data_IF_746540571059
#
_entry.id   IF_746540571059
#
_cell.length_a   1.000
_cell.length_b   1.000
_cell.length_c   1.000
_cell.angle_alpha   90.00
_cell.angle_beta   90.00
_cell.angle_gamma   90.00
#
_symmetry.space_group_name_H-M   'P 1'
#
loop_
_entity.id
_entity.type
_entity.pdbx_description
1 polymer ?
#
# COMPACT_ATOMS: atom_id res chain seq x y z
N UNK A 1 -1.19 32.80 46.83
CA UNK A 1 0.02 31.75 46.92
C UNK A 1 -0.20 30.60 45.85
N UNK A 2 -2.04 30.21 46.36
CA UNK A 2 -2.39 29.39 45.50
C UNK A 2 -2.45 28.88 43.90
N UNK A 3 -2.99 30.34 43.86
CA UNK A 3 -2.77 30.36 42.11
C UNK A 3 -1.21 30.24 41.70
N UNK A 4 -0.39 30.74 42.25
CA UNK A 4 1.27 30.67 41.42
C UNK A 4 1.43 29.27 41.73
N UNK A 5 1.04 28.19 42.80
CA UNK A 5 1.42 27.01 42.95
C UNK A 5 0.67 26.05 41.86
N UNK A 6 -0.58 26.74 41.67
CA UNK A 6 -1.45 25.90 40.56
C UNK A 6 -0.99 26.11 39.59
N UNK A 7 -0.32 27.42 39.26
CA UNK A 7 0.45 27.77 37.79
C UNK A 7 1.32 27.57 37.29
N UNK A 8 2.16 26.76 38.43
CA UNK A 8 3.68 26.38 38.20
C UNK A 8 2.72 24.76 38.05
N UNK A 9 2.33 24.27 38.27
CA UNK A 9 1.91 22.92 38.56
C UNK A 9 1.08 22.38 37.63
N UNK A 10 0.52 23.05 36.90
CA UNK A 10 -0.02 23.26 35.10
C UNK A 10 1.02 23.67 34.61
N UNK A 11 2.09 24.13 34.60
CA UNK A 11 3.21 24.70 33.50
C UNK A 11 3.83 23.03 33.59
N UNK A 12 4.27 23.06 34.83
CA UNK A 12 5.45 21.87 34.49
C UNK A 12 4.45 20.62 33.73
N UNK A 13 3.26 20.62 34.44
CA UNK A 13 2.56 18.83 33.68
C UNK A 13 2.15 18.99 32.38
N UNK A 14 2.27 20.45 31.56
CA UNK A 14 2.18 20.70 30.25
C UNK A 14 3.15 20.73 29.61
N UNK A 15 4.47 20.84 29.99
CA UNK A 15 6.11 20.45 29.68
C UNK A 15 6.41 18.71 29.83
N UNK A 16 5.27 18.00 31.09
CA UNK A 16 5.87 16.34 30.10
C UNK A 16 4.94 16.01 29.68
N UNK A 17 3.21 16.70 29.59
CA UNK A 17 2.49 16.12 27.69
C UNK A 17 3.02 16.76 26.42
N UNK A 18 3.80 18.19 26.72
CA UNK A 18 4.44 18.40 25.54
C UNK A 18 5.10 17.82 25.06
N UNK A 19 6.09 16.88 25.79
CA UNK A 19 6.87 16.26 25.64
C UNK A 19 6.63 14.65 25.25
N UNK A 20 5.58 14.37 25.74
CA UNK A 20 5.36 12.97 25.77
C UNK A 20 4.13 12.81 24.36
N UNK A 21 3.74 13.95 23.85
CA UNK A 21 2.83 14.52 22.39
C UNK A 21 4.34 14.52 21.66
N UNK A 22 5.26 14.71 21.28
CA UNK A 22 6.64 15.45 20.92
C UNK A 22 6.91 13.78 20.41
N UNK A 23 6.93 13.14 21.03
CA UNK A 23 7.98 11.98 21.04
C UNK A 23 7.04 10.86 20.21
N UNK A 24 5.59 10.55 20.86
CA UNK A 24 4.88 9.90 19.95
C UNK A 24 4.59 10.25 18.48
N UNK A 25 4.46 11.77 18.22
CA UNK A 25 4.52 12.19 17.02
C UNK A 25 5.29 11.88 16.55
N UNK A 26 6.64 12.37 16.67
CA UNK A 26 8.15 12.22 15.80
C UNK A 26 7.90 10.63 15.63
N UNK A 27 8.02 9.59 16.77
CA UNK A 27 8.71 8.26 16.06
C UNK A 27 7.11 7.63 15.17
N UNK A 28 6.09 8.26 15.00
CA UNK A 28 4.97 7.81 14.29
C UNK A 28 5.18 8.00 12.77
N UNK A 29 5.29 9.58 12.98
CA UNK A 29 5.65 9.92 11.66
C UNK A 29 6.85 9.60 10.88
N UNK A 30 8.33 8.91 12.02
CA UNK A 30 9.04 8.69 11.39
C UNK A 30 8.88 7.18 10.93
N UNK A 31 7.70 6.11 11.54
CA UNK A 31 7.95 5.10 11.29
C UNK A 31 6.77 5.02 9.64
N UNK A 32 5.78 6.13 10.22
CA UNK A 32 4.74 6.16 8.70
C UNK A 32 5.75 6.33 7.13
N UNK A 33 6.14 7.65 7.46
CA UNK A 33 7.28 7.90 6.58
C UNK A 33 7.87 6.73 5.85
N UNK A 34 8.65 6.64 6.68
CA UNK A 34 9.95 5.05 6.11
C UNK A 34 9.17 3.82 5.43
N UNK A 35 8.19 3.44 5.79
CA UNK A 35 7.19 2.34 5.56
C UNK A 35 7.03 2.95 3.95
N UNK A 36 6.36 3.67 4.08
CA UNK A 36 6.09 4.52 2.61
C UNK A 36 7.15 4.74 1.68
N UNK A 37 8.44 5.57 2.23
CA UNK A 37 9.96 5.82 1.69
C UNK A 37 10.12 3.97 0.92
N UNK A 38 9.91 3.16 1.64
CA UNK A 38 10.07 1.59 1.46
C UNK A 38 9.67 1.45 -0.27
N UNK A 39 8.29 2.09 -0.27
CA UNK A 39 7.70 1.71 -1.17
C UNK A 39 6.84 3.07 -1.95
N UNK A 40 7.51 4.05 -2.15
CA UNK A 40 7.10 5.10 -2.80
C UNK A 40 6.21 5.06 -4.09
N UNK A 41 6.22 3.96 -5.15
CA UNK A 41 5.82 3.48 -6.23
C UNK A 41 4.27 2.82 -5.97
N UNK A 42 4.25 2.33 -4.83
CA UNK A 42 3.03 1.72 -4.38
C UNK A 42 2.18 2.44 -3.87
N UNK A 43 2.83 4.06 -3.29
CA UNK A 43 2.22 4.85 -2.76
C UNK A 43 1.56 5.92 -3.89
N UNK A 44 2.79 5.82 -4.85
CA UNK A 44 2.28 6.57 -6.05
C UNK A 44 0.87 6.33 -6.50
N UNK A 45 0.79 4.95 -6.81
CA UNK A 45 -0.39 4.18 -7.58
C UNK A 45 -1.80 4.67 -6.70
N UNK A 46 -1.98 4.92 -5.54
CA UNK A 46 -2.94 5.22 -3.95
C UNK A 46 -2.95 6.87 -4.74
N UNK A 47 -2.01 7.88 -4.74
CA UNK A 47 -1.99 9.41 -4.86
C UNK A 47 -2.78 9.45 -6.78
N UNK A 48 -2.90 8.81 -7.51
CA UNK A 48 -3.29 8.21 -9.13
C UNK A 48 -4.95 8.32 -8.46
N UNK A 49 -5.04 7.05 -7.44
CA UNK A 49 -6.34 6.70 -7.90
C UNK A 49 -6.92 8.46 -6.98
N UNK A 50 -6.69 8.88 -6.34
CA UNK A 50 -7.06 10.03 -5.54
C UNK A 50 -7.30 11.03 -7.28
N UNK A 51 -6.20 11.38 -7.88
CA UNK A 51 -5.91 12.46 -8.82
C UNK A 51 -7.04 12.17 -9.94
N UNK A 52 -7.51 11.10 -10.00
CA UNK A 52 -8.34 10.31 -11.14
C UNK A 52 -9.74 10.64 -10.21
N UNK A 53 -10.45 10.38 -8.73
CA UNK A 53 -11.44 10.65 -8.28
C UNK A 53 -11.79 12.02 -8.31
N UNK A 54 -10.52 12.97 -8.09
CA UNK A 54 -10.91 14.22 -7.91
C UNK A 54 -10.88 15.10 -9.49
N UNK A 55 -10.65 14.56 -10.57
CA UNK A 55 -10.18 14.93 -12.21
C UNK A 55 -9.39 15.64 -12.18
N UNK A 56 -7.98 15.73 -11.50
CA UNK A 56 -6.58 15.89 -11.33
C UNK A 56 -5.66 15.41 -12.06
N UNK A 57 -6.17 14.76 -13.12
CA UNK A 57 -5.46 13.62 -13.94
C UNK A 57 -4.19 14.16 -14.26
N UNK A 58 -4.00 15.78 -14.30
CA UNK A 58 -2.56 16.35 -14.72
C UNK A 58 -1.82 15.93 -13.83
N UNK A 59 -1.34 15.63 -12.42
CA UNK A 59 -1.16 15.22 -11.45
C UNK A 59 -0.14 13.63 -11.67
N UNK A 60 -0.85 12.84 -12.50
CA UNK A 60 -0.46 11.45 -12.60
C UNK A 60 1.17 11.40 -13.03
N UNK A 61 1.21 11.99 -14.01
CA UNK A 61 2.80 12.17 -14.48
C UNK A 61 4.03 12.56 -13.35
N UNK A 62 3.43 13.49 -12.15
CA UNK A 62 4.36 13.44 -11.40
C UNK A 62 3.74 12.78 -9.81
N UNK A 63 2.85 11.83 -10.07
CA UNK A 63 2.75 10.83 -8.68
C UNK A 63 3.78 10.25 -7.81
N UNK A 64 4.70 9.71 -8.20
CA UNK A 64 5.76 9.41 -8.26
C UNK A 64 6.91 10.35 -7.02
N UNK A 65 7.05 11.43 -7.67
CA UNK A 65 7.87 12.61 -7.18
C UNK A 65 7.11 12.83 -5.81
N UNK A 66 5.68 13.45 -6.20
CA UNK A 66 4.74 13.83 -5.27
C UNK A 66 4.71 13.14 -3.73
N UNK A 67 4.86 11.66 -4.17
CA UNK A 67 4.88 10.45 -3.35
C UNK A 67 5.57 10.62 -2.23
N UNK A 68 6.86 10.67 -3.38
CA UNK A 68 8.75 10.49 -2.78
C UNK A 68 8.79 11.79 -1.79
N UNK A 69 7.82 13.02 -2.24
CA UNK A 69 8.17 14.69 -1.42
C UNK A 69 7.48 14.37 -0.13
N UNK A 70 6.48 14.03 -0.19
CA UNK A 70 5.08 13.88 1.09
C UNK A 70 5.47 12.63 1.98
N UNK A 71 6.15 11.48 1.60
CA UNK A 71 6.85 10.70 2.28
C UNK A 71 8.33 10.75 2.97
N UNK A 72 9.36 11.99 2.70
CA UNK A 72 9.91 12.35 2.93
C UNK A 72 9.49 13.59 4.15
N UNK A 73 8.70 14.14 3.63
CA UNK A 73 8.19 15.48 4.51
C UNK A 73 7.88 14.90 5.67
N UNK A 74 7.18 13.56 5.74
CA UNK A 74 6.85 12.76 7.10
C UNK A 74 8.08 12.58 7.86
N UNK A 75 8.89 11.91 7.66
CA UNK A 75 10.38 11.99 8.09
C UNK A 75 11.04 12.95 8.54
N UNK A 76 11.15 14.01 7.50
CA UNK A 76 12.13 15.53 8.00
C UNK A 76 11.19 15.79 9.31
N UNK A 77 9.79 16.37 9.00
CA UNK A 77 9.27 16.73 9.96
C UNK A 77 9.28 15.72 11.36
N UNK A 78 9.08 14.62 11.28
CA UNK A 78 8.97 13.42 12.73
C UNK A 78 10.28 13.61 12.95
N UNK A 79 11.38 13.56 12.38
CA UNK A 79 12.86 13.72 13.11
C UNK A 79 12.78 15.01 13.72
N UNK A 80 12.46 15.77 12.98
CA UNK A 80 13.02 17.93 13.34
C UNK A 80 11.79 18.00 14.78
N UNK A 81 10.90 17.50 14.83
CA UNK A 81 10.13 17.56 16.23
C UNK A 81 10.81 16.63 17.19
N UNK A 82 11.06 15.69 16.93
CA UNK A 82 11.84 14.67 17.89
C UNK A 82 12.80 15.75 18.74
N UNK A 83 13.87 16.23 17.95
CA UNK A 83 15.02 16.68 18.19
C UNK A 83 14.71 18.50 18.86
N UNK A 84 13.20 18.67 18.74
CA UNK A 84 12.90 20.02 18.88
C UNK A 84 13.77 21.00 17.75
N UNK A 85 14.26 20.84 16.66
CA UNK A 85 14.54 21.45 15.44
C UNK A 85 13.47 22.46 15.30
N UNK A 86 13.74 23.91 14.81
CA UNK A 86 12.96 24.80 14.49
C UNK A 86 11.29 24.60 14.30
N UNK A 87 11.17 24.40 15.70
CA UNK A 87 9.84 23.96 16.32
C UNK A 87 8.52 24.51 15.76
N UNK A 88 8.62 25.89 15.24
CA UNK A 88 7.67 27.03 14.81
C UNK A 88 6.73 26.05 13.83
N UNK A 89 8.32 26.18 12.29
CA UNK A 89 7.92 26.00 11.36
C UNK A 89 7.38 24.83 11.00
N UNK A 90 8.41 23.56 11.84
CA UNK A 90 8.01 22.38 11.87
C UNK A 90 6.06 21.83 12.19
N UNK A 91 5.97 22.25 13.76
CA UNK A 91 4.29 22.20 14.04
C UNK A 91 3.52 22.74 13.08
N UNK A 92 3.99 24.15 12.05
CA UNK A 92 2.78 24.32 10.82
C UNK A 92 2.81 22.90 9.65
N UNK A 93 4.27 22.84 9.49
CA UNK A 93 3.96 21.32 8.59
C UNK A 93 3.89 20.44 8.81
N UNK A 94 3.68 19.96 10.38
CA UNK A 94 2.79 18.30 10.24
C UNK A 94 1.61 18.83 10.75
N UNK A 95 1.02 19.87 10.96
CA UNK A 95 -0.23 20.62 11.18
C UNK A 95 -0.94 20.68 9.38
N UNK A 96 -0.08 21.48 8.97
CA UNK A 96 -0.42 21.04 7.38
C UNK A 96 -0.60 19.38 6.51
N UNK A 97 0.27 19.04 7.12
CA UNK A 97 0.55 17.44 6.29
C UNK A 97 0.07 16.52 6.88
N UNK A 98 -1.13 16.77 8.31
CA UNK A 98 -2.02 15.59 8.89
C UNK A 98 -3.18 16.21 8.40
N UNK A 99 -3.43 17.73 8.47
CA UNK A 99 -5.11 17.79 7.91
C UNK A 99 -5.23 17.38 5.97
N UNK A 100 -3.89 17.02 5.59
CA UNK A 100 -4.29 16.86 4.41
C UNK A 100 -4.47 15.78 4.45
N UNK A 101 -3.72 14.84 5.06
CA UNK A 101 -3.94 12.80 4.62
C UNK A 101 -5.02 12.52 5.76
N UNK A 102 -5.78 13.29 6.65
CA UNK A 102 -7.08 13.23 7.48
C UNK A 102 -8.24 13.56 6.60
N UNK A 103 -8.30 14.58 5.20
CA UNK A 103 -9.25 15.07 4.44
C UNK A 103 -8.66 13.58 3.48
N UNK A 104 -7.90 13.40 3.11
CA UNK A 104 -7.60 11.86 1.89
C UNK A 104 -8.37 10.91 2.35
N UNK A 105 -8.16 10.73 3.87
CA UNK A 105 -8.30 9.35 4.23
C UNK A 105 -9.57 9.35 4.94
N UNK A 106 -10.63 10.51 5.10
CA UNK A 106 -12.18 10.52 5.54
C UNK A 106 -12.55 10.70 4.09
N UNK A 107 -11.88 11.38 3.06
CA UNK A 107 -12.63 10.88 1.64
C UNK A 107 -13.01 9.70 1.15
N UNK A 108 -11.97 9.00 1.61
CA UNK A 108 -11.68 7.91 1.05
C UNK A 108 -12.98 6.21 2.59
N UNK A 109 -12.91 7.00 3.11
CA UNK A 109 -13.72 6.50 4.42
C UNK A 109 -15.38 6.67 3.89
N UNK A 110 -15.35 7.92 3.60
CA UNK A 110 -17.08 7.89 3.10
C UNK A 110 -17.71 7.32 1.87
N UNK A 111 -16.54 7.76 0.70
CA UNK A 111 -17.08 7.46 -1.09
C UNK A 111 -17.01 6.29 -0.81
N UNK A 112 -15.65 5.28 -0.26
CA UNK A 112 -15.19 4.10 0.06
C UNK A 112 -14.32 3.54 -1.59
N UNK A 113 -13.61 4.93 -1.95
CA UNK A 113 -13.28 5.19 -3.08
C UNK A 113 -12.12 4.17 -3.08
N UNK A 114 -11.28 4.32 -1.85
CA UNK A 114 -9.80 3.19 -1.81
C UNK A 114 -10.01 2.54 -0.72
N UNK A 115 -9.94 1.48 -1.23
CA UNK A 115 -10.16 0.19 0.25
C UNK A 115 -8.83 0.40 0.71
N UNK A 116 -7.60 0.48 0.79
CA UNK A 116 -6.67 0.32 1.65
C UNK A 116 -5.30 1.54 1.72
N UNK A 117 -5.65 2.38 2.97
CA UNK A 117 -5.29 3.30 3.05
C UNK A 117 -3.60 3.25 2.95
N UNK A 118 -2.75 4.01 2.17
CA UNK A 118 -1.57 3.84 1.76
C UNK A 118 -0.61 4.24 3.46
N UNK A 119 -1.48 4.83 4.20
CA UNK A 119 -0.80 5.31 5.76
C UNK A 119 0.71 4.69 6.34
N UNK A 120 0.45 3.44 6.28
CA UNK A 120 1.39 2.55 6.47
C UNK A 120 2.22 1.52 5.43
N UNK A 121 1.48 2.11 4.31
CA UNK A 121 2.67 1.22 3.14
C UNK A 121 1.00 -0.25 3.22
N UNK A 122 2.42 -0.90 3.16
CA UNK A 122 1.76 -2.15 2.54
C UNK A 122 1.96 -3.33 3.90
N UNK A 123 2.67 -2.66 5.00
CA UNK A 123 3.41 -3.04 5.99
C UNK A 123 1.86 -3.47 6.94
N UNK A 124 1.28 -2.76 7.02
CA UNK A 124 -0.13 -2.78 7.99
C UNK A 124 -1.22 -2.26 7.09
N UNK A 125 -1.96 -3.15 6.59
CA UNK A 125 -3.26 -2.52 5.74
C UNK A 125 -4.32 -1.66 6.94
N UNK A 126 -4.56 -0.92 6.82
CA UNK A 126 -5.47 -0.34 7.73
C UNK A 126 -6.57 0.22 6.80
N UNK A 127 -7.85 -0.14 7.14
CA UNK A 127 -9.11 0.39 6.87
C UNK A 127 -9.47 1.95 6.64
N UNK A 128 -10.00 2.49 5.72
CA UNK A 128 -10.27 4.14 5.87
C UNK A 128 -10.26 4.46 7.01
N UNK A 129 -11.28 4.17 7.43
CA UNK A 129 -11.87 4.49 9.20
C UNK A 129 -11.06 4.25 10.24
N UNK A 130 -10.15 3.02 10.27
CA UNK A 130 -9.34 2.87 10.75
C UNK A 130 -7.90 3.84 10.53
N UNK A 131 -7.81 4.06 9.21
CA UNK A 131 -6.41 5.66 9.35
C UNK A 131 -7.12 6.81 9.53
N UNK A 132 -8.44 7.31 9.41
CA UNK A 132 -9.01 8.47 9.68
C UNK A 132 -8.81 8.63 11.02
N UNK A 133 -9.18 7.58 11.77
CA UNK A 133 -9.24 7.93 12.82
C UNK A 133 -8.13 8.26 14.24
N UNK A 134 -7.04 7.37 13.44
CA UNK A 134 -5.47 7.53 13.67
C UNK A 134 -4.83 9.09 13.16
N UNK A 135 -5.50 9.64 12.48
CA UNK A 135 -4.75 11.00 11.39
C UNK A 135 -5.63 12.05 12.65
N UNK A 136 -6.72 11.32 12.87
CA UNK A 136 -7.34 12.86 14.37
C UNK A 136 -7.08 12.60 15.51
N UNK A 137 -6.78 11.57 15.81
CA UNK A 137 -5.45 11.20 17.09
C UNK A 137 -4.43 12.04 16.65
N UNK A 138 -3.60 11.86 16.01
CA UNK A 138 -2.48 12.30 15.66
C UNK A 138 -2.36 14.11 15.79
N UNK A 139 -4.04 14.33 15.26
CA UNK A 139 -4.23 15.85 14.76
C UNK A 139 -4.20 16.40 16.07
N UNK A 140 -4.81 16.00 17.18
CA UNK A 140 -4.93 15.95 18.21
C UNK A 140 -3.86 16.67 19.19
N UNK A 141 -2.72 15.28 19.00
CA UNK A 141 -1.48 15.30 19.66
C UNK A 141 -0.70 16.62 19.24
N UNK A 142 -0.90 16.31 17.87
CA UNK A 142 0.34 17.81 16.65
C UNK A 142 -0.64 19.25 17.25
N UNK A 143 -2.12 19.19 17.72
CA UNK A 143 -2.50 20.69 18.42
C UNK A 143 -1.85 21.16 19.62
N UNK A 144 -1.78 20.08 20.82
CA UNK A 144 -1.10 20.06 22.09
C UNK A 144 0.42 20.82 21.97
N UNK A 145 1.42 19.87 20.22
CA UNK A 145 2.50 20.82 20.42
C UNK A 145 2.32 21.70 20.02
N UNK A 146 1.77 22.19 18.99
CA UNK A 146 1.17 23.80 18.26
C UNK A 146 1.39 24.73 19.22
N UNK A 147 0.20 24.25 20.49
CA UNK A 147 -0.27 25.46 21.35
C UNK A 147 0.86 25.64 22.61
N UNK A 148 1.77 24.37 22.64
CA UNK A 148 3.31 24.40 23.36
C UNK A 148 4.53 24.63 22.63
N UNK A 149 4.19 25.49 21.10
CA UNK A 149 5.69 24.93 20.82
C UNK A 149 6.91 25.82 21.12
N UNK A 150 6.84 27.09 22.09
CA UNK A 150 7.75 28.08 22.56
C UNK A 150 8.24 27.52 24.01
N UNK A 151 7.56 26.15 24.31
CA UNK A 151 7.82 25.22 25.21
C UNK A 151 8.85 24.18 24.83
N UNK A 152 9.07 24.24 23.79
CA UNK A 152 10.10 22.64 22.99
C UNK A 152 11.31 23.90 22.62
N UNK A 153 12.56 23.37 23.83
CA UNK A 153 13.67 23.57 23.36
C UNK A 153 14.17 22.64 22.17
N UNK A 154 15.21 23.48 21.48
CA UNK A 154 15.98 22.38 20.42
C UNK A 154 17.61 21.82 21.52
N UNK A 155 17.87 20.46 21.16
CA UNK A 155 18.15 19.09 21.47
C UNK A 155 20.04 19.60 21.65
N UNK A 156 19.87 20.54 20.16
CA UNK A 156 21.39 20.60 19.55
C UNK A 156 21.64 22.30 19.81
N UNK A 157 20.55 23.29 19.77
CA UNK A 157 20.91 24.59 19.50
C UNK A 157 20.33 24.62 17.94
N UNK A 158 20.72 25.98 17.34
CA UNK A 158 20.67 26.41 16.28
C UNK A 158 21.18 25.88 15.29
N UNK A 159 22.47 25.64 15.23
CA UNK A 159 23.30 24.98 14.53
C UNK A 159 23.03 23.91 13.92
N UNK A 160 23.10 22.98 15.39
CA UNK A 160 22.74 21.28 15.09
C UNK A 160 20.89 21.09 14.97
N UNK A 161 20.62 21.92 15.00
CA UNK A 161 18.96 22.08 14.42
C UNK A 161 19.46 21.91 12.55
N UNK A 162 20.49 22.90 12.24
CA UNK A 162 20.60 22.54 11.12
C UNK A 162 20.81 21.57 10.59
N UNK A 163 22.27 20.66 10.94
CA UNK A 163 22.31 19.29 10.98
C UNK A 163 21.61 18.49 10.75
N UNK A 164 20.64 18.18 11.87
CA UNK A 164 19.77 17.36 12.08
C UNK A 164 18.42 17.34 11.13
N UNK A 165 17.95 18.39 10.32
CA UNK A 165 17.26 18.82 9.32
C UNK A 165 18.24 18.43 8.02
N UNK A 166 18.98 18.52 8.13
CA UNK A 166 20.17 18.31 6.61
C UNK A 166 20.21 16.72 6.44
N UNK A 167 20.11 16.08 7.74
CA UNK A 167 20.64 14.47 7.89
C UNK A 167 18.87 13.94 7.76
N UNK A 168 18.29 14.77 8.32
CA UNK A 168 16.85 14.18 7.87
C UNK A 168 16.43 13.87 6.23
N UNK A 169 16.58 15.36 6.02
CA UNK A 169 16.63 15.62 4.52
C UNK A 169 17.50 14.46 3.38
N UNK A 170 18.54 14.11 3.95
CA UNK A 170 19.33 13.20 3.14
C UNK A 170 18.61 11.36 3.08
N UNK A 171 18.52 11.42 4.53
CA UNK A 171 17.64 10.19 4.87
C UNK A 171 16.66 10.04 3.86
N UNK A 172 15.38 10.96 4.46
CA UNK A 172 14.01 10.99 3.87
C UNK A 172 13.78 10.78 2.42
N UNK A 173 14.73 11.17 1.57
CA UNK A 173 15.16 11.69 0.16
C UNK A 173 16.01 10.30 -0.90
N UNK A 174 17.18 10.24 0.31
CA UNK A 174 18.14 9.51 -0.58
C UNK A 174 17.45 7.95 -0.64
N UNK A 175 16.04 7.19 0.57
CA UNK A 175 15.86 6.26 0.86
C UNK A 175 14.53 6.12 -0.31
N UNK A 176 13.78 7.00 -0.80
CA UNK A 176 12.82 7.07 -1.42
C UNK A 176 13.21 6.81 -2.89
N UNK A 177 14.37 7.64 -3.49
CA UNK A 177 14.52 7.44 -4.20
C UNK A 177 15.38 6.74 -4.73
N UNK A 178 16.35 5.81 -3.48
CA UNK A 178 16.82 4.70 -3.49
C UNK A 178 15.24 3.30 -3.63
N UNK A 179 14.47 3.05 -3.15
CA UNK A 179 13.98 2.29 -3.37
C UNK A 179 13.20 2.48 -4.53
N UNK A 180 12.88 3.48 -5.02
CA UNK A 180 12.30 3.75 -6.98
C UNK A 180 13.35 3.38 -7.43
N UNK A 181 14.06 3.63 -7.26
CA UNK A 181 15.35 2.66 -8.61
C UNK A 181 15.81 1.78 -8.26
N UNK A 182 15.47 0.72 -7.06
CA UNK A 182 15.69 -0.64 -7.25
C UNK A 182 14.58 -1.38 -7.11
N UNK A 183 14.30 -1.93 -5.28
CA UNK A 183 13.21 -2.46 -5.16
C UNK A 183 12.88 -1.57 -3.78
N UNK A 184 11.86 -2.21 -3.26
CA UNK A 184 11.45 -1.83 -1.49
C UNK A 184 12.60 -2.99 -0.90
N UNK A 185 13.17 -2.65 0.37
CA UNK A 185 14.04 -3.08 1.14
C UNK A 185 13.79 -4.24 1.44
N UNK A 186 12.21 -3.65 2.19
CA UNK A 186 11.35 -5.37 2.46
C UNK A 186 10.29 -5.25 1.54
N UNK A 187 10.21 -6.50 1.21
CA UNK A 187 8.36 -7.09 0.49
C UNK A 187 7.95 -7.06 1.33
N UNK A 188 6.48 -6.33 1.16
CA UNK A 188 5.42 -6.69 2.04
C UNK A 188 4.47 -7.41 1.03
N UNK A 189 4.66 -6.91 0.22
CA UNK A 189 3.48 -8.03 -0.85
C UNK A 189 3.42 -9.42 -0.84
N UNK A 190 2.08 -9.74 -1.30
CA UNK A 190 2.19 -11.63 -1.74
C UNK A 190 3.26 -12.01 -2.67
N UNK A 191 3.89 -11.25 -3.35
CA UNK A 191 4.81 -12.05 -4.50
C UNK A 191 6.17 -11.90 -4.07
N UNK A 192 6.48 -11.38 -2.81
CA UNK A 192 8.11 -11.42 -2.58
C UNK A 192 8.53 -13.15 -2.55
N UNK A 193 10.43 -12.92 -2.42
CA UNK A 193 10.72 -13.98 -2.76
C UNK A 193 10.49 -14.98 -1.58
N UNK A 194 10.61 -15.84 -1.99
CA UNK A 194 10.07 -17.45 -0.89
C UNK A 194 9.13 -17.66 -1.00
N UNK A 195 7.57 -16.74 -1.19
CA UNK A 195 6.09 -16.95 -1.43
C UNK A 195 6.08 -18.60 -2.50
N UNK A 196 4.93 -19.26 -2.15
CA UNK A 196 4.64 -19.74 -3.22
C UNK A 196 3.17 -19.33 -3.92
N UNK A 197 3.05 -19.05 -4.85
CA UNK A 197 2.48 -17.75 -5.98
C UNK A 197 0.74 -18.76 -5.48
N UNK A 198 0.78 -20.58 -6.34
CA UNK A 198 -0.35 -21.22 -6.34
C UNK A 198 -0.98 -21.62 -5.23
N UNK A 199 -0.12 -21.56 -3.67
CA UNK A 199 -1.11 -21.76 -2.76
C UNK A 199 -1.09 -20.42 -1.89
N UNK A 200 -0.88 -19.49 -2.09
CA UNK A 200 -1.41 -17.96 -1.79
C UNK A 200 -2.60 -17.47 -2.64
N UNK A 201 -3.37 -18.17 -3.32
CA UNK A 201 -4.33 -18.27 -4.67
C UNK A 201 -5.17 -18.91 -3.93
N UNK A 202 -4.94 -20.00 -3.32
CA UNK A 202 -6.08 -20.45 -2.41
C UNK A 202 -6.58 -20.53 -1.37
N UNK A 203 -7.57 -20.88 -1.18
CA UNK A 203 -8.56 -20.59 0.44
C UNK A 203 -8.45 -21.70 1.35
N UNK A 204 -7.66 -22.18 2.20
CA UNK A 204 -7.38 -23.06 2.90
C UNK A 204 -8.84 -23.87 3.21
N UNK A 205 -8.88 -24.88 3.36
CA UNK A 205 -10.09 -25.94 3.78
C UNK A 205 -10.34 -25.73 5.42
N UNK A 206 -11.39 -24.98 5.38
CA UNK A 206 -12.27 -24.50 6.62
C UNK A 206 -12.03 -23.17 6.83
N UNK A 207 -11.39 -22.54 5.93
CA UNK A 207 -11.71 -20.89 6.20
C UNK A 207 -13.35 -20.47 6.23
N UNK A 208 -12.79 -19.21 7.29
CA UNK A 208 -14.85 -18.78 7.12
C UNK A 208 -14.73 -17.78 6.19
N UNK A 209 -16.20 -18.46 5.92
CA UNK A 209 -16.76 -16.99 4.37
C UNK A 209 -16.81 -15.97 5.41
N UNK A 210 -17.86 -15.06 3.94
CA UNK A 210 -18.09 -13.48 4.87
C UNK A 210 -19.95 -14.22 5.49
N UNK A 211 -19.12 -13.32 6.61
CA UNK A 211 -20.78 -13.49 7.37
C UNK A 211 -21.27 -12.00 7.30
N UNK A 212 -22.44 -12.59 6.42
CA UNK A 212 -23.48 -11.53 6.08
C UNK A 212 -24.26 -11.72 6.84
N UNK A 213 -24.91 -10.28 7.74
CA UNK A 213 -26.63 -10.26 8.18
C UNK A 213 -27.73 -9.46 7.55
N UNK A 214 -28.30 -9.96 7.73
CA UNK A 214 -29.76 -9.29 7.02
C UNK A 214 -30.63 -8.91 8.17
N UNK A 215 -31.06 -7.33 8.59
CA UNK A 215 -31.78 -6.68 9.27
C UNK A 215 -33.26 -6.78 8.72
N UNK A 216 -33.92 -7.09 9.40
CA UNK A 216 -35.13 -7.16 9.14
C UNK A 216 -36.11 -6.24 10.34
N UNK A 217 -36.92 -5.08 9.40
CA UNK A 217 -37.89 -4.03 9.97
C UNK A 217 -39.18 -4.72 10.75
N UNK A 218 -39.59 -5.00 11.64
CA UNK A 218 -40.90 -5.39 11.46
C UNK A 218 -41.33 -4.17 12.78
N UNK A 219 -43.04 -3.89 11.91
CA UNK A 219 -43.73 -3.12 12.97
C UNK A 219 -44.91 -4.16 13.35
N UNK A 220 -45.03 -3.16 15.14
CA UNK A 220 -46.30 -3.15 15.85
C UNK A 220 -47.34 -3.36 15.59
N UNK A 221 -48.22 -3.96 15.36
CA UNK A 221 -49.53 -3.73 14.65
C UNK A 221 -50.58 -3.29 15.80
N UNK A 222 -50.66 -2.89 17.05
CA UNK A 222 -51.14 -2.54 18.14
C UNK A 222 -50.75 -0.75 18.28
N UNK A 223 -49.37 -0.72 18.61
CA UNK A 223 -48.50 0.20 18.87
C UNK A 223 -48.04 0.94 17.61
N UNK A 224 -47.99 0.54 16.49
CA UNK A 224 -47.38 0.96 15.58
C UNK A 224 -45.74 1.06 15.67
N UNK A 225 -45.30 0.76 16.32
CA UNK A 225 -43.98 0.91 17.04
C UNK A 225 -43.05 0.00 15.83
N UNK A 226 -41.74 0.52 15.17
CA UNK A 226 -40.54 0.06 14.20
C UNK A 226 -39.81 -0.72 15.33
N UNK A 227 -39.50 -2.22 15.20
CA UNK A 227 -38.79 -2.50 15.55
C UNK A 227 -37.81 -3.45 14.56
N UNK A 228 -36.06 -3.07 14.55
CA UNK A 228 -35.42 -4.08 13.62
C UNK A 228 -34.43 -4.89 14.84
N UNK A 229 -34.68 -6.02 14.19
CA UNK A 229 -34.38 -6.90 15.02
C UNK A 229 -33.32 -8.28 13.20
N UNK A 230 -32.09 -8.73 13.90
CA UNK A 230 -31.34 -9.30 12.91
C UNK A 230 -31.44 -10.53 12.34
N UNK A 231 -31.35 -11.39 11.85
CA UNK A 231 -31.55 -12.54 10.71
C UNK A 231 -31.63 -13.70 11.74
N UNK A 232 -30.24 -13.91 12.62
CA UNK A 232 -30.07 -14.58 13.46
C UNK A 232 -31.12 -14.48 15.16
N UNK A 233 -31.45 -13.17 15.44
CA UNK A 233 -32.89 -13.15 16.45
C UNK A 233 -33.75 -12.80 16.09
N UNK A 234 -33.98 -12.67 14.56
CA UNK A 234 -35.16 -13.26 13.91
C UNK A 234 -35.94 -14.16 14.24
N UNK A 235 -34.63 -15.48 13.77
CA UNK A 235 -35.20 -16.81 13.95
C UNK A 235 -35.28 -17.33 14.92
N UNK A 236 -34.23 -16.93 16.02
CA UNK A 236 -33.99 -17.29 17.33
C UNK A 236 -35.53 -17.14 18.22
N UNK A 237 -35.74 -15.74 17.79
CA UNK A 237 -36.72 -15.44 18.89
C UNK A 237 -38.11 -15.71 18.11
N UNK A 238 -38.28 -16.35 16.92
CA UNK A 238 -39.23 -16.90 16.28
C UNK A 238 -40.31 -15.76 15.89
N UNK A 239 -39.95 -14.49 16.32
CA UNK A 239 -40.64 -13.33 15.80
C UNK A 239 -41.92 -13.07 15.21
N UNK A 240 -42.17 -14.20 14.32
CA UNK A 240 -42.52 -14.01 12.92
C UNK A 240 -43.72 -15.23 13.33
N UNK A 241 -43.79 -15.63 14.41
CA UNK A 241 -45.25 -16.29 14.94
C UNK A 241 -45.94 -15.37 15.85
N UNK A 242 -45.15 -14.61 16.31
CA UNK A 242 -45.92 -13.48 17.08
C UNK A 242 -47.36 -12.63 15.93
N UNK A 243 -48.29 -12.58 16.44
CA UNK A 243 -49.48 -11.92 15.44
C UNK A 243 -49.43 -10.33 15.73
N UNK A 244 -49.08 -9.84 16.98
CA UNK A 244 -48.56 -8.72 16.89
C UNK A 244 -47.44 -7.89 16.34
N UNK A 245 -46.70 -8.37 15.74
CA UNK A 245 -45.53 -8.13 14.75
C UNK A 245 -45.83 -8.17 13.23
N UNK A 246 -45.40 -7.18 12.61
CA UNK A 246 -45.61 -7.53 10.83
C UNK A 246 -44.15 -7.27 10.09
N UNK A 247 -44.06 -8.37 9.13
CA UNK A 247 -42.65 -8.20 8.47
C UNK A 247 -43.32 -6.83 7.32
N UNK A 248 -42.18 -5.55 7.47
CA UNK A 248 -41.92 -4.66 6.54
C UNK A 248 -40.91 -4.72 5.75
N UNK A 249 -39.77 -4.80 5.60
CA UNK A 249 -38.96 -4.94 4.95
C UNK A 249 -37.38 -5.77 5.31
N UNK A 250 -36.66 -6.29 4.31
CA UNK A 250 -35.24 -6.55 4.93
C UNK A 250 -34.10 -5.60 4.52
N UNK A 251 -33.50 -5.95 5.25
CA UNK A 251 -32.08 -4.50 4.56
C UNK A 251 -31.27 -5.80 3.90
N UNK A 252 -30.92 -4.97 2.72
CA UNK A 252 -29.63 -5.57 1.97
C UNK A 252 -28.87 -6.77 2.92
N UNK A 253 -28.42 -7.36 2.69
CA UNK A 253 -26.77 -8.36 3.27
C UNK A 253 -25.97 -7.53 3.42
N UNK A 254 -25.64 -7.05 4.75
CA UNK A 254 -24.61 -6.06 5.13
C UNK A 254 -23.75 -6.87 5.79
N UNK A 255 -22.03 -6.93 4.78
CA UNK A 255 -21.04 -7.96 5.53
C UNK A 255 -20.69 -7.64 6.94
N UNK A 256 -20.99 -8.34 7.60
CA UNK A 256 -20.69 -7.89 9.40
C UNK A 256 -19.15 -8.37 9.38
N UNK A 257 -18.28 -9.63 8.96
CA UNK A 257 -17.23 -10.27 8.91
C UNK A 257 -16.86 -10.30 7.81
N UNK A 258 -16.18 -9.78 7.01
CA UNK A 258 -15.40 -10.71 5.83
C UNK A 258 -14.52 -11.71 6.00
N UNK A 259 -14.84 -12.35 5.42
CA UNK A 259 -14.19 -14.24 5.67
C UNK A 259 -12.64 -13.92 5.24
N UNK A 260 -11.76 -15.56 5.40
CA UNK A 260 -11.03 -15.47 4.52
C UNK A 260 -10.57 -14.74 3.36
N UNK A 261 -9.95 -13.39 2.90
CA UNK A 261 -9.11 -13.98 1.46
C UNK A 261 -8.19 -13.54 1.17
N UNK A 262 -7.56 -14.73 -0.20
CA UNK A 262 -6.11 -14.89 -0.13
C UNK A 262 -5.46 -14.17 -0.77
N UNK A 263 -3.87 -14.19 -0.06
CA UNK A 263 -3.31 -12.89 -0.18
C UNK A 263 -3.14 -12.94 -1.62
N UNK A 264 -3.42 -13.54 -2.77
CA UNK A 264 -3.43 -13.18 -4.21
C UNK A 264 -4.96 -13.76 -4.58
N UNK A 265 -5.62 -12.41 -5.35
CA UNK A 265 -7.05 -13.42 -5.39
C UNK A 265 -7.06 -12.47 -6.90
N UNK A 266 -6.82 -12.05 -7.38
CA UNK A 266 -7.00 -11.20 -8.56
C UNK A 266 -5.78 -11.22 -9.67
N UNK A 267 -4.88 -12.47 -9.63
CA UNK A 267 -4.13 -12.64 -10.32
C UNK A 267 -5.01 -14.18 -11.71
N UNK A 268 -4.92 -13.41 -12.75
CA UNK A 268 -5.28 -14.13 -13.42
C UNK A 268 -4.46 -13.68 -15.12
N UNK A 269 -3.69 -14.64 -15.97
CA UNK A 269 -2.81 -14.46 -16.63
C UNK A 269 -3.80 -15.23 -18.14
N UNK A 270 -3.60 -14.63 -19.26
CA UNK A 270 -4.90 -14.78 -20.41
C UNK A 270 -3.58 -14.81 -21.80
N UNK A 271 -3.49 -15.81 -22.48
CA UNK A 271 -2.78 -15.79 -23.49
C UNK A 271 -3.84 -14.62 -24.51
N UNK A 272 -3.11 -14.54 -25.81
CA UNK A 272 -3.55 -13.40 -27.17
C UNK A 272 -4.75 -13.76 -27.25
N UNK A 273 -5.15 -14.74 -27.06
CA UNK A 273 -6.53 -15.39 -27.74
C UNK A 273 -7.58 -15.21 -26.63
N UNK A 274 -7.41 -14.76 -25.22
CA UNK A 274 -7.97 -14.81 -24.08
C UNK A 274 -8.22 -16.08 -23.50
N UNK A 275 -7.66 -17.04 -23.83
CA UNK A 275 -7.64 -18.69 -22.70
C UNK A 275 -6.61 -18.04 -21.30
N UNK A 276 -7.46 -18.73 -20.16
CA UNK A 276 -6.77 -18.78 -18.81
C UNK A 276 -5.65 -19.77 -18.82
N UNK A 277 -4.52 -19.05 -18.99
CA UNK A 277 -3.05 -20.33 -18.83
C UNK A 277 -2.42 -19.96 -17.15
N UNK A 278 -3.05 -19.47 -16.14
CA UNK A 278 -2.50 -19.15 -14.98
C UNK A 278 -1.89 -20.25 -14.16
N UNK A 279 -2.49 -21.14 -14.00
CA UNK A 279 -2.08 -22.92 -13.48
C UNK A 279 -1.04 -23.30 -13.96
N UNK A 280 -1.42 -23.29 -15.37
CA UNK A 280 0.09 -24.11 -16.34
C UNK A 280 1.15 -23.07 -16.16
N UNK A 281 1.06 -21.85 -16.03
CA UNK A 281 2.72 -20.96 -16.10
C UNK A 281 3.04 -21.15 -14.23
N UNK A 282 1.97 -21.55 -13.66
CA UNK A 282 2.50 -21.35 -12.12
C UNK A 282 2.75 -22.46 -11.68
N UNK A 283 2.45 -23.42 -12.11
CA UNK A 283 2.17 -24.94 -11.82
C UNK A 283 3.84 -25.99 -12.74
N UNK A 284 4.37 -24.91 -13.09
CA UNK A 284 5.55 -25.41 -14.11
C UNK A 284 6.80 -25.46 -12.97
N UNK A 285 7.17 -27.32 -13.31
CA UNK A 285 7.62 -27.82 -12.09
C UNK A 285 9.13 -27.04 -12.53
N UNK A 286 9.76 -26.69 -13.67
CA UNK A 286 11.20 -26.11 -13.86
C UNK A 286 11.08 -24.97 -13.63
N UNK A 287 12.48 -24.09 -13.45
CA UNK A 287 12.82 -22.43 -13.72
C UNK A 287 12.07 -22.19 -14.76
N UNK A 288 11.19 -20.80 -14.47
CA UNK A 288 11.02 -19.83 -15.70
C UNK A 288 11.12 -18.50 -15.05
N UNK A 289 11.72 -17.46 -16.18
CA UNK A 289 11.77 -16.58 -16.33
C UNK A 289 10.46 -15.60 -16.59
N UNK A 290 10.04 -14.56 -15.98
CA UNK A 290 9.14 -13.57 -16.19
C UNK A 290 9.27 -12.33 -16.12
N UNK A 291 9.43 -11.43 -17.28
CA UNK A 291 9.68 -10.21 -17.67
C UNK A 291 8.21 -9.11 -17.20
N UNK A 292 8.29 -8.83 -15.99
CA UNK A 292 7.08 -8.19 -16.18
C UNK A 292 6.86 -6.27 -16.61
N UNK A 293 6.00 -6.08 -17.53
CA UNK A 293 6.18 -4.65 -17.73
C UNK A 293 4.53 -4.35 -17.99
N UNK A 294 4.48 -3.91 -16.69
CA UNK A 294 2.33 -3.67 -16.41
C UNK A 294 2.19 -2.71 -17.31
N UNK A 295 3.17 -1.98 -17.81
CA UNK A 295 2.70 -0.68 -19.14
C UNK A 295 3.79 -0.53 -20.15
N UNK A 296 3.54 -1.35 -21.26
CA UNK A 296 4.91 -1.14 -21.82
C UNK A 296 5.00 0.70 -22.73
N UNK A 297 4.00 1.48 -22.90
CA UNK A 297 4.46 2.90 -23.39
C UNK A 297 5.05 3.56 -22.30
N UNK A 298 5.32 2.61 -21.02
CA UNK A 298 5.79 3.20 -19.93
C UNK A 298 7.27 2.71 -19.68
N UNK A 299 7.53 1.73 -20.33
CA UNK A 299 8.15 0.30 -19.56
C UNK A 299 9.93 0.98 -20.44
N UNK A 300 10.82 0.64 -19.62
CA UNK A 300 12.31 1.23 -19.72
C UNK A 300 13.12 0.35 -20.88
N UNK A 301 12.44 0.91 -22.07
CA UNK A 301 13.26 0.12 -23.48
C UNK A 301 15.07 -0.23 -23.35
N UNK A 302 15.66 0.74 -22.53
CA UNK A 302 17.17 0.52 -22.94
C UNK A 302 17.70 -1.03 -21.96
N UNK A 303 17.25 -1.36 -21.12
CA UNK A 303 17.73 -2.69 -21.16
C UNK A 303 16.98 -3.84 -22.06
N UNK A 304 16.22 -3.92 -22.80
CA UNK A 304 15.69 -4.76 -23.37
C UNK A 304 17.24 -5.90 -24.11
N UNK A 305 18.05 -4.93 -24.57
CA UNK A 305 19.62 -6.13 -24.80
C UNK A 305 19.62 -7.34 -24.05
N UNK A 306 19.53 -6.52 -22.44
CA UNK A 306 19.94 -7.50 -21.58
C UNK A 306 18.90 -8.82 -21.65
N UNK A 307 17.76 -8.32 -21.26
CA UNK A 307 16.38 -9.19 -21.28
C UNK A 307 16.56 -10.31 -22.37
N UNK A 308 16.52 -9.77 -23.46
CA UNK A 308 16.91 -10.87 -24.46
C UNK A 308 18.31 -11.87 -24.56
N UNK A 309 19.29 -11.02 -24.06
CA UNK A 309 20.46 -12.24 -23.35
C UNK A 309 20.02 -13.12 -22.28
N UNK A 310 18.94 -12.69 -21.35
CA UNK A 310 18.29 -13.22 -20.30
C UNK A 310 17.59 -14.41 -21.16
N UNK A 311 16.81 -14.01 -21.88
CA UNK A 311 15.92 -14.97 -23.01
C UNK A 311 16.42 -16.15 -23.59
N UNK A 312 17.82 -15.63 -24.37
CA UNK A 312 18.34 -16.59 -24.87
C UNK A 312 18.89 -17.79 -23.68
N UNK A 313 19.79 -17.25 -22.80
CA UNK A 313 20.42 -17.92 -21.96
C UNK A 313 18.80 -19.20 -21.11
N UNK A 314 17.84 -18.47 -21.47
CA UNK A 314 16.70 -19.22 -20.91
C UNK A 314 16.81 -20.68 -21.68
N UNK A 315 16.62 -19.73 -22.96
CA UNK A 315 16.70 -21.14 -24.27
C UNK A 315 17.94 -22.12 -24.65
N UNK A 316 18.75 -21.72 -23.94
CA UNK A 316 19.75 -22.96 -24.07
C UNK A 316 19.49 -23.89 -22.61
N UNK A 317 19.04 -23.16 -21.58
CA UNK A 317 18.64 -24.20 -20.44
C UNK A 317 17.05 -24.93 -20.35
N UNK A 318 16.58 -24.81 -21.29
CA UNK A 318 15.38 -24.95 -21.91
C UNK A 318 13.91 -24.10 -20.37
N UNK A 319 14.66 -23.02 -20.07
CA UNK A 319 13.77 -22.21 -19.40
C UNK A 319 13.14 -21.47 -19.94
N UNK A 320 11.48 -21.59 -19.58
CA UNK A 320 10.51 -20.97 -20.66
C UNK A 320 10.95 -19.33 -19.54
N UNK A 321 10.76 -18.33 -20.56
CA UNK A 321 11.13 -16.75 -20.58
C UNK A 321 9.48 -16.44 -21.33
N UNK A 322 8.75 -15.36 -20.40
CA UNK A 322 7.55 -15.00 -20.47
C UNK A 322 7.17 -13.28 -20.44
N UNK A 323 7.06 -12.53 -21.66
CA UNK A 323 6.70 -11.50 -20.59
C UNK A 323 4.79 -10.86 -19.98
N UNK A 324 4.55 -9.95 -19.24
CA UNK A 324 3.48 -10.28 -18.58
C UNK A 324 3.62 -8.41 -18.64
N UNK A 325 1.78 -8.11 -19.25
CA UNK A 325 1.71 -7.14 -19.37
C UNK A 325 0.08 -6.78 -19.19
N UNK A 326 -0.22 -5.20 -18.98
CA UNK A 326 -1.94 -5.48 -19.05
C UNK A 326 -2.35 -4.61 -20.46
N UNK A 327 -1.14 -4.02 -20.95
CA UNK A 327 -1.03 -3.50 -22.72
C UNK A 327 -2.14 -4.80 -23.59
N UNK A 328 -2.78 -3.48 -24.43
CA UNK A 328 -3.55 -4.76 -25.49
C UNK A 328 -2.69 -5.81 -25.68
N UNK A 329 -3.07 -7.21 -26.67
CA UNK A 329 -2.54 -7.80 -27.53
C UNK A 329 -1.75 -7.26 -28.85
N UNK A 330 -2.80 -6.56 -29.44
CA UNK A 330 -2.13 -5.79 -30.79
C UNK A 330 -0.68 -4.75 -30.04
N UNK A 331 -0.72 -3.97 -29.20
CA UNK A 331 0.08 -3.17 -29.01
C UNK A 331 0.79 -3.70 -28.77
N UNK A 332 0.77 -5.22 -27.61
CA UNK A 332 2.13 -5.95 -27.23
C UNK A 332 2.78 -6.27 -28.48
N UNK A 333 2.48 -6.72 -29.13
CA UNK A 333 2.90 -7.39 -30.61
C UNK A 333 3.42 -6.20 -31.22
N UNK A 334 3.07 -5.06 -31.45
CA UNK A 334 3.83 -4.03 -31.98
C UNK A 334 4.92 -3.61 -31.55
N UNK A 335 4.64 -3.78 -30.09
CA UNK A 335 5.93 -3.65 -29.43
C UNK A 335 7.42 -4.52 -28.96
N UNK A 336 6.37 -5.85 -29.26
CA UNK A 336 7.53 -6.73 -29.90
C UNK A 336 8.57 -6.64 -30.56
N UNK A 337 7.73 -6.55 -31.84
CA UNK A 337 8.68 -6.20 -33.01
C UNK A 337 9.74 -4.83 -32.91
N UNK A 338 9.16 -3.59 -32.21
CA UNK A 338 9.83 -1.91 -32.21
C UNK A 338 10.61 -2.51 -31.39
N UNK A 339 11.34 -3.49 -30.34
CA UNK A 339 12.50 -3.58 -29.40
C UNK A 339 13.03 -4.88 -29.64
N UNK A 340 12.35 -5.75 -30.72
CA UNK A 340 13.05 -7.04 -31.29
C UNK A 340 12.81 -8.13 -29.99
N UNK A 341 11.91 -8.13 -29.06
CA UNK A 341 11.61 -8.91 -27.71
C UNK A 341 11.75 -10.36 -28.28
N UNK A 342 12.72 -11.45 -27.86
CA UNK A 342 12.42 -12.94 -28.20
C UNK A 342 11.69 -13.76 -26.96
N UNK A 343 10.77 -12.74 -26.49
CA UNK A 343 9.67 -13.48 -25.50
C UNK A 343 8.68 -13.30 -26.19
N UNK A 344 7.34 -14.14 -25.78
CA UNK A 344 6.14 -14.14 -25.99
C UNK A 344 5.09 -12.88 -24.64
N UNK A 345 4.21 -12.19 -25.06
CA UNK A 345 3.60 -11.43 -24.52
C UNK A 345 2.27 -12.10 -23.41
N UNK A 346 2.32 -12.63 -22.02
CA UNK A 346 0.64 -12.98 -21.80
C UNK A 346 -0.13 -11.77 -20.85
N UNK A 347 -0.90 -11.85 -20.92
CA UNK A 347 -1.63 -10.83 -20.24
C UNK A 347 -2.97 -10.97 -18.83
N UNK A 348 -2.40 -9.61 -17.96
CA UNK A 348 -2.79 -9.83 -16.94
C UNK A 348 -3.37 -8.42 -16.08
N UNK A 349 -4.55 -8.49 -15.47
CA UNK A 349 -4.18 -6.62 -15.10
C UNK A 349 -3.34 -5.79 -14.18
N UNK A 350 -3.63 -4.88 -14.63
CA UNK A 350 -2.41 -3.84 -14.35
C UNK A 350 -1.93 -4.03 -12.68
N UNK A 351 -3.16 -4.46 -11.60
CA UNK A 351 -2.93 -4.24 -10.45
C UNK A 351 -1.99 -5.19 -9.81
N UNK A 352 -2.22 -6.42 -10.34
CA UNK A 352 -1.68 -7.71 -9.94
C UNK A 352 0.00 -7.67 -10.99
N UNK A 353 0.05 -6.84 -11.55
CA UNK A 353 1.30 -6.73 -12.29
C UNK A 353 2.10 -5.61 -11.48
N UNK A 354 1.83 -4.62 -11.48
CA UNK A 354 2.40 -3.55 -10.24
C UNK A 354 3.05 -3.99 -9.03
N UNK A 355 2.11 -5.21 -8.69
CA UNK A 355 2.38 -5.80 -7.13
C UNK A 355 3.43 -6.98 -7.26
N UNK A 356 3.72 -7.47 -8.90
CA UNK A 356 4.82 -8.65 -8.43
C UNK A 356 5.97 -7.81 -8.45
N UNK A 357 6.36 -6.76 -9.26
CA UNK A 357 7.49 -6.28 -8.89
C UNK A 357 7.27 -4.75 -8.97
N UNK A 358 7.85 -4.03 -8.10
CA UNK A 358 7.74 -2.30 -8.33
C UNK A 358 8.67 -1.73 -9.17
N UNK A 359 8.27 -2.09 -10.39
CA UNK A 359 9.33 -2.27 -11.80
C UNK A 359 8.57 -2.28 -12.91
N UNK A 360 9.10 -1.44 -13.92
CA UNK A 360 8.48 -1.39 -15.51
C UNK A 360 10.22 -1.22 -16.38
N UNK A 361 10.64 -2.32 -16.90
CA UNK A 361 10.15 -3.80 -16.77
C UNK A 361 10.72 -4.48 -15.12
N UNK A 362 10.58 -5.31 -14.78
CA UNK A 362 11.08 -6.34 -13.91
C UNK A 362 11.42 -7.60 -14.12
N UNK A 363 12.06 -7.98 -13.64
CA UNK A 363 12.39 -9.95 -14.02
C UNK A 363 12.23 -10.49 -12.65
N UNK A 364 11.58 -11.65 -12.74
CA UNK A 364 10.84 -12.52 -11.77
C UNK A 364 11.85 -13.82 -12.29
N UNK A 365 12.40 -14.63 -11.64
CA UNK A 365 12.63 -16.21 -11.45
C UNK A 365 11.92 -17.17 -10.63
N UNK A 366 10.92 -17.50 -11.23
CA UNK A 366 9.97 -19.00 -10.28
C UNK A 366 10.51 -20.00 -10.80
N UNK A 367 10.08 -21.39 -9.77
CA UNK A 367 10.30 -22.25 -9.80
C UNK A 367 9.35 -22.95 -9.27
N UNK A 368 8.30 -23.87 -10.17
CA UNK A 368 6.98 -24.85 -9.22
C UNK A 368 6.54 -23.47 -8.23
N UNK A 369 5.82 -22.09 -9.15
CA UNK A 369 5.13 -21.52 -8.54
C UNK A 369 6.04 -20.58 -7.56
N UNK A 370 7.23 -20.69 -7.14
CA UNK A 370 7.64 -20.65 -6.02
C UNK A 370 8.80 -19.04 -6.28
N UNK A 371 8.34 -18.18 -5.83
CA UNK A 371 9.28 -16.57 -6.57
C UNK A 371 10.50 -17.17 -5.98
N UNK A 372 11.85 -17.61 -6.54
CA UNK A 372 13.23 -17.46 -6.28
C UNK A 372 14.32 -16.04 -5.87
N UNK A 373 13.87 -15.08 -6.78
CA UNK A 373 14.32 -13.60 -7.03
C UNK A 373 13.77 -13.06 -7.91
N UNK A 374 13.70 -12.07 -7.64
CA UNK A 374 12.92 -10.77 -8.14
C UNK A 374 14.28 -9.05 -8.26
N UNK A 375 14.48 -8.77 -9.69
CA UNK A 375 15.35 -7.55 -9.91
C UNK A 375 14.24 -6.35 -10.89
N UNK A 376 14.69 -5.61 -10.02
CA UNK A 376 13.92 -4.00 -10.62
C UNK A 376 15.37 -4.33 -12.68
N UNK A 377 14.58 -3.64 -13.02
CA UNK A 377 15.38 -2.75 -14.52
C UNK A 377 16.86 -2.62 -14.30
N UNK A 378 17.35 -1.52 -13.56
CA UNK A 378 18.46 -0.81 -13.12
C UNK A 378 19.52 -1.60 -12.50
N UNK A 379 18.90 -2.98 -12.24
CA UNK A 379 19.39 -4.28 -11.28
C UNK A 379 20.10 -5.69 -11.82
N UNK A 380 19.38 -5.58 -12.97
CA UNK A 380 19.05 -7.16 -13.93
C UNK A 380 20.75 -7.98 -13.57
N UNK A 381 20.20 -8.58 -13.31
CA UNK A 381 21.58 -9.99 -13.21
C UNK A 381 22.27 -9.96 -14.77
N UNK A 382 23.50 -10.23 -14.45
CA UNK A 382 24.18 -11.03 -16.16
C UNK A 382 23.71 -12.53 -15.72
N UNK A 383 24.24 -12.59 -17.24
CA UNK A 383 23.91 -14.43 -18.13
C UNK A 383 25.29 -14.82 -16.85
N UNK A 384 25.81 -14.48 -16.38
CA UNK A 384 27.27 -15.43 -15.66
C UNK A 384 26.64 -15.65 -14.46
N UNK A 385 25.95 -14.01 -13.83
CA UNK A 385 25.80 -14.39 -12.18
C UNK A 385 24.61 -15.28 -12.15
N UNK A 386 23.43 -15.54 -13.29
CA UNK A 386 22.34 -16.46 -13.07
C UNK A 386 23.10 -18.00 -13.26
N UNK A 387 23.76 -18.05 -14.44
CA UNK A 387 24.42 -19.33 -14.34
C UNK A 387 25.41 -19.85 -13.01
N UNK A 388 25.64 -18.98 -12.77
CA UNK A 388 26.23 -19.62 -11.55
C UNK A 388 25.71 -19.77 -10.34
N UNK A 389 24.76 -18.48 -10.15
CA UNK A 389 23.65 -18.79 -8.55
C UNK A 389 22.73 -19.60 -8.97
N UNK A 390 21.78 -19.92 -9.70
CA UNK A 390 20.95 -20.48 -10.23
C UNK A 390 21.27 -21.51 -11.07
N UNK A 391 21.47 -22.09 -12.22
CA UNK A 391 21.27 -23.13 -13.08
C UNK A 391 22.51 -23.83 -13.15
N UNK A 392 24.05 -23.86 -12.78
CA UNK A 392 24.99 -24.59 -12.73
C UNK A 392 24.75 -25.18 -11.58
N UNK A 393 24.04 -25.88 -10.85
CA UNK A 393 23.93 -26.25 -9.61
C UNK A 393 23.00 -28.27 -9.94
#
# INVERSE_FOLDING_TARGET
MAYKLWAIFYHKNMKHITTICRILVGLLFIFSGLIKLNDPLGFSYKLEEYFEVFHINFFNSFSVAIAIILCALEVILGIAILFGAKTKLVSWGLLLLIIFFSFLTFYSAYFDVVKTCGCFGDAIPLTPWQSFSKDLILLILILVIFFNQDKIKSVFGDKGSIVVIIAACLLGFGTGIYAYRNLPFIDFLPYKIGNNLPSLMKVPAGAQPDVFKVVYTLKNKKTGELKEIDDKAYIATKIYENPDWEYVKASDPVLVKKGYTPPIRDLKINDSDGNDVTSTLLENPDYSFWIVENDLPKTNKKVQEQLNKITLLGEEYKIRTIGLTSTSPLDAETFRHEVNAYYEFYFADAVPLKSMVRANPGLILLKNGVVINKWHYNNLPTVDELRKNYLNK
#
